data_IF_244782714689
#
_entry.id   IF_244782714689
#
_cell.length_a   1.000
_cell.length_b   1.000
_cell.length_c   1.000
_cell.angle_alpha   90.00
_cell.angle_beta   90.00
_cell.angle_gamma   90.00
#
_symmetry.space_group_name_H-M   'P 1'
#
loop_
_entity.id
_entity.type
_entity.pdbx_description
1 polymer ?
#
# COMPACT_ATOMS: atom_id res chain seq x y z
N UNK A 1 15.12 45.50 -8.43
CA UNK A 1 14.58 45.26 -9.14
C UNK A 1 14.24 43.63 -8.79
N UNK A 2 13.02 43.22 -8.83
CA UNK A 2 13.06 41.97 -8.23
C UNK A 2 12.79 40.81 -9.67
N UNK A 3 13.76 40.18 -9.88
CA UNK A 3 13.84 39.17 -10.83
C UNK A 3 11.84 38.70 -10.36
N UNK A 4 11.18 38.57 -11.69
CA UNK A 4 10.17 37.80 -11.44
C UNK A 4 10.27 36.54 -11.26
N UNK A 5 10.02 35.59 -10.22
CA UNK A 5 10.37 34.22 -9.98
C UNK A 5 9.62 33.77 -11.37
N UNK A 6 10.03 32.85 -12.32
CA UNK A 6 9.66 31.83 -13.54
C UNK A 6 8.51 31.04 -12.81
N UNK A 7 7.44 31.75 -13.00
CA UNK A 7 5.94 31.44 -12.43
C UNK A 7 5.84 29.98 -13.84
N UNK A 8 6.51 29.83 -14.55
CA UNK A 8 6.15 28.37 -15.39
C UNK A 8 6.58 27.77 -15.29
N UNK A 9 7.42 27.36 -14.04
CA UNK A 9 7.50 25.93 -13.47
C UNK A 9 6.40 25.77 -13.40
N UNK A 10 5.93 24.38 -13.74
CA UNK A 10 4.98 23.49 -13.54
C UNK A 10 4.86 23.14 -12.00
N UNK A 11 4.26 22.87 -10.87
CA UNK A 11 3.71 22.57 -9.54
C UNK A 11 4.04 21.07 -9.93
N UNK A 12 5.25 20.80 -8.82
CA UNK A 12 5.59 19.21 -8.65
C UNK A 12 4.43 18.27 -8.64
N UNK A 13 3.34 18.88 -7.90
CA UNK A 13 2.24 17.15 -7.96
C UNK A 13 1.10 17.69 -9.03
N UNK A 14 1.56 18.17 -10.48
CA UNK A 14 1.24 17.99 -11.50
C UNK A 14 1.47 16.77 -12.19
N UNK A 15 0.68 15.89 -12.43
CA UNK A 15 1.43 14.52 -12.87
C UNK A 15 1.00 14.56 -14.68
N UNK A 16 1.70 13.83 -15.49
CA UNK A 16 1.50 13.79 -16.62
C UNK A 16 1.57 12.33 -17.12
N UNK A 17 0.87 12.38 -18.31
CA UNK A 17 0.44 11.01 -18.85
C UNK A 17 1.90 10.60 -19.68
N UNK A 18 2.51 9.74 -19.31
CA UNK A 18 3.99 9.05 -20.38
C UNK A 18 3.51 9.07 -21.66
N UNK A 19 4.38 9.70 -23.00
CA UNK A 19 4.47 9.11 -23.71
C UNK A 19 5.01 7.48 -24.24
N UNK A 20 4.23 6.90 -25.51
CA UNK A 20 4.33 5.52 -25.58
C UNK A 20 5.70 5.40 -25.56
N UNK A 21 6.54 6.08 -26.06
CA UNK A 21 8.46 5.37 -26.29
C UNK A 21 9.20 5.79 -24.77
N UNK A 22 8.73 6.77 -23.97
CA UNK A 22 8.61 6.09 -22.80
C UNK A 22 8.49 5.10 -21.87
N UNK A 23 7.24 4.79 -22.31
CA UNK A 23 7.05 3.45 -21.79
C UNK A 23 7.61 2.39 -22.08
N UNK A 24 7.70 2.24 -23.55
CA UNK A 24 7.87 1.03 -24.35
C UNK A 24 9.73 0.46 -24.01
N UNK A 25 10.34 0.30 -23.18
CA UNK A 25 11.80 0.33 -22.58
C UNK A 25 12.12 -0.39 -22.00
N UNK A 26 13.31 -0.70 -22.24
CA UNK A 26 13.71 -2.14 -21.25
C UNK A 26 13.52 -3.38 -21.45
N UNK A 27 12.80 -4.29 -20.67
CA UNK A 27 11.96 -5.37 -20.98
C UNK A 27 10.83 -5.62 -21.95
N UNK A 28 10.14 -4.71 -21.89
CA UNK A 28 8.87 -3.79 -22.73
C UNK A 28 9.40 -3.88 -23.72
N UNK A 29 10.50 -3.27 -24.00
CA UNK A 29 11.04 -3.30 -25.64
C UNK A 29 11.88 -4.63 -26.51
N UNK A 30 11.49 -5.65 -25.52
CA UNK A 30 12.41 -7.07 -26.24
C UNK A 30 11.20 -7.38 -27.05
N UNK A 31 11.29 -7.90 -28.12
CA UNK A 31 10.45 -8.82 -28.76
C UNK A 31 10.30 -10.35 -27.65
N UNK A 32 8.81 -10.79 -28.01
CA UNK A 32 8.68 -12.04 -27.65
C UNK A 32 7.07 -12.68 -27.46
N UNK A 33 6.32 -13.45 -26.33
CA UNK A 33 5.16 -13.62 -26.63
C UNK A 33 4.58 -12.64 -25.43
N UNK A 34 4.24 -11.80 -25.77
CA UNK A 34 3.44 -10.89 -25.08
C UNK A 34 1.62 -10.96 -24.81
N UNK A 35 0.78 -11.26 -23.50
CA UNK A 35 -0.16 -10.58 -23.50
C UNK A 35 -0.34 -9.80 -22.87
N UNK A 36 -1.23 -9.21 -22.99
CA UNK A 36 -1.99 -7.57 -22.40
C UNK A 36 -3.55 -7.14 -21.96
N UNK A 37 -3.76 -7.13 -20.88
CA UNK A 37 -4.67 -7.07 -20.71
C UNK A 37 -5.19 -5.24 -20.52
N UNK A 38 -6.30 -4.90 -21.34
CA UNK A 38 -6.78 -3.79 -21.06
C UNK A 38 -7.64 -3.53 -20.27
N UNK A 39 -7.36 -2.10 -19.29
CA UNK A 39 -8.12 -1.81 -18.10
C UNK A 39 -9.27 -1.05 -18.25
N UNK A 40 -10.38 -1.08 -17.32
CA UNK A 40 -10.88 0.40 -16.67
C UNK A 40 -10.99 -0.21 -14.77
N UNK A 41 -10.13 0.51 -14.54
CA UNK A 41 -10.31 0.44 -13.01
C UNK A 41 -10.28 2.12 -12.11
N UNK A 42 -10.60 1.94 -11.02
CA UNK A 42 -10.86 2.82 -9.73
C UNK A 42 -9.77 2.65 -9.11
N UNK A 43 -8.47 2.34 -9.80
CA UNK A 43 -7.51 2.24 -8.49
C UNK A 43 -6.94 3.95 -9.38
N UNK A 44 -6.02 4.58 -8.18
CA UNK A 44 -5.27 5.61 -8.75
C UNK A 44 -3.86 4.77 -9.84
N UNK A 45 -4.07 5.19 -10.77
CA UNK A 45 -2.67 4.02 -11.75
C UNK A 45 -1.47 4.93 -11.77
N UNK A 46 -0.05 4.12 -12.03
CA UNK A 46 0.90 5.36 -12.03
C UNK A 46 1.35 5.72 -13.46
N UNK A 47 2.01 6.74 -13.35
CA UNK A 47 2.71 7.35 -14.24
C UNK A 47 3.85 7.02 -14.95
N UNK A 48 4.36 5.84 -14.18
CA UNK A 48 5.33 5.28 -14.81
C UNK A 48 5.38 3.43 -14.63
N UNK A 49 6.34 2.82 -15.44
CA UNK A 49 5.83 1.31 -15.36
C UNK A 49 6.32 0.13 -14.42
N UNK A 50 5.50 -0.40 -13.66
CA UNK A 50 6.21 -1.27 -12.45
C UNK A 50 6.22 -2.83 -12.84
N UNK A 51 7.07 -3.63 -12.56
CA UNK A 51 6.66 -4.88 -13.08
C UNK A 51 7.11 -5.17 -11.29
N UNK A 52 6.31 -6.22 -11.38
CA UNK A 52 5.20 -7.13 -9.94
C UNK A 52 5.49 -8.45 -10.04
N UNK A 53 6.45 -9.36 -9.08
CA UNK A 53 6.64 -10.73 -9.30
C UNK A 53 5.07 -11.03 -8.44
N UNK A 54 4.12 -12.17 -9.26
CA UNK A 54 3.37 -12.47 -8.19
C UNK A 54 3.20 -13.99 -8.48
N UNK A 55 3.44 -14.82 -7.35
CA UNK A 55 3.22 -16.58 -7.75
C UNK A 55 4.45 -16.75 -8.85
N UNK A 56 5.71 -16.65 -8.60
CA UNK A 56 6.80 -16.53 -9.57
C UNK A 56 6.66 -15.89 -10.74
N UNK A 57 5.47 -14.98 -11.36
CA UNK A 57 5.04 -14.71 -12.75
C UNK A 57 5.27 -13.20 -12.72
N UNK A 58 6.32 -13.05 -13.46
CA UNK A 58 6.37 -11.23 -13.72
C UNK A 58 4.98 -10.55 -14.32
N UNK A 59 4.57 -9.84 -14.04
CA UNK A 59 3.59 -8.72 -14.54
C UNK A 59 4.57 -7.17 -14.43
N UNK A 60 4.20 -6.79 -15.82
CA UNK A 60 3.65 -5.63 -15.91
C UNK A 60 2.67 -4.43 -15.85
N UNK A 61 2.87 -4.11 -15.09
CA UNK A 61 1.84 -2.57 -14.65
C UNK A 61 2.31 -1.31 -15.75
N UNK A 62 1.66 -1.03 -16.77
CA UNK A 62 1.64 -0.05 -17.97
C UNK A 62 0.79 1.36 -17.28
N UNK A 63 1.42 2.16 -17.79
CA UNK A 63 0.94 3.48 -17.64
C UNK A 63 -0.31 4.00 -18.41
N UNK A 64 -1.36 4.75 -18.44
CA UNK A 64 -2.15 4.64 -19.51
C UNK A 64 -1.10 5.57 -20.50
N UNK A 65 -1.71 6.53 -21.21
CA UNK A 65 -0.61 7.63 -22.53
C UNK A 65 -2.17 8.28 -22.70
N UNK A 66 -1.74 9.21 -23.65
CA UNK A 66 -3.02 10.01 -24.39
C UNK A 66 -3.69 9.39 -25.47
N UNK A 67 -3.52 7.92 -25.90
CA UNK A 67 -4.18 7.26 -26.58
C UNK A 67 -4.26 5.90 -26.62
N UNK A 68 -3.97 5.49 -25.09
CA UNK A 68 -3.98 4.17 -24.42
C UNK A 68 -4.21 4.07 -22.73
N UNK A 69 -5.38 3.35 -22.72
CA UNK A 69 -5.62 2.77 -21.29
C UNK A 69 -4.70 2.25 -20.64
N UNK A 70 -4.58 2.21 -18.92
CA UNK A 70 -4.41 1.37 -18.26
C UNK A 70 -4.09 -0.21 -18.34
N UNK A 71 -3.15 -0.61 -18.27
CA UNK A 71 -2.77 -2.31 -18.62
C UNK A 71 -1.96 -3.30 -17.94
N UNK A 72 -2.19 -4.07 -17.90
CA UNK A 72 -1.32 -4.96 -17.42
C UNK A 72 -0.76 -5.63 -18.46
N UNK A 73 0.46 -6.19 -18.75
CA UNK A 73 1.18 -7.59 -19.45
C UNK A 73 1.95 -7.84 -18.75
N UNK A 74 2.04 -9.59 -19.49
CA UNK A 74 2.94 -10.70 -19.03
C UNK A 74 3.34 -10.96 -20.37
N UNK A 75 4.97 -11.19 -20.11
CA UNK A 75 5.63 -11.90 -21.14
C UNK A 75 5.44 -13.60 -20.85
N UNK A 76 5.46 -14.42 -22.09
CA UNK A 76 5.29 -16.07 -22.10
C UNK A 76 6.39 -16.22 -22.73
N UNK A 77 6.68 -17.71 -22.82
CA UNK A 77 7.10 -18.40 -23.38
C UNK A 77 7.16 -18.58 -25.03
N UNK A 78 5.73 -18.60 -24.62
CA UNK A 78 4.84 -19.38 -26.24
C UNK A 78 3.46 -18.45 -26.31
N UNK A 79 2.99 -19.05 -27.33
CA UNK A 79 1.73 -18.33 -27.65
C UNK A 79 0.60 -18.49 -26.04
N UNK A 80 -0.09 -17.35 -26.02
CA UNK A 80 -0.92 -17.10 -24.91
C UNK A 80 -1.87 -17.89 -25.20
N UNK A 81 -2.06 -18.86 -23.47
CA UNK A 81 -3.06 -19.74 -23.84
C UNK A 81 -4.21 -19.27 -22.89
N UNK A 82 -5.27 -20.41 -22.18
CA UNK A 82 -6.39 -19.58 -21.41
C UNK A 82 -5.69 -19.14 -20.23
N UNK A 83 -4.86 -20.37 -19.69
CA UNK A 83 -3.63 -20.71 -18.37
C UNK A 83 -2.84 -19.10 -18.11
N UNK A 84 -2.51 -18.46 -19.47
CA UNK A 84 -2.08 -17.25 -18.71
C UNK A 84 -3.25 -16.12 -18.52
N UNK A 85 -3.98 -16.17 -19.51
CA UNK A 85 -5.23 -15.34 -19.45
C UNK A 85 -5.64 -15.33 -18.08
N UNK A 86 -5.98 -16.43 -17.32
CA UNK A 86 -6.45 -16.99 -15.39
C UNK A 86 -5.29 -16.18 -14.92
N UNK A 87 -3.83 -16.38 -14.96
CA UNK A 87 -3.13 -16.11 -14.22
C UNK A 87 -2.97 -14.27 -14.12
N UNK A 88 -3.60 -13.70 -15.47
CA UNK A 88 -3.37 -12.46 -15.12
C UNK A 88 -4.67 -11.98 -14.35
N UNK A 89 -5.99 -12.71 -14.69
CA UNK A 89 -7.38 -12.42 -13.76
C UNK A 89 -6.71 -12.52 -12.54
N UNK A 90 -6.22 -13.53 -12.00
CA UNK A 90 -5.51 -13.89 -10.39
C UNK A 90 -4.83 -12.60 -9.84
N UNK A 91 -4.43 -11.98 -10.61
CA UNK A 91 -3.34 -11.08 -10.14
C UNK A 91 -3.69 -10.11 -9.99
N UNK A 92 -4.93 -9.88 -11.25
CA UNK A 92 -5.49 -8.58 -10.71
C UNK A 92 -6.58 -8.45 -9.95
N UNK A 93 -6.99 -9.37 -9.48
CA UNK A 93 -7.90 -9.91 -7.92
C UNK A 93 -7.29 -9.93 -7.17
N UNK A 94 -5.49 -10.53 -6.70
CA UNK A 94 -4.93 -9.77 -5.76
C UNK A 94 -4.57 -8.25 -5.77
N UNK A 95 -4.38 -7.88 -6.67
CA UNK A 95 -4.40 -6.17 -7.00
C UNK A 95 -5.74 -5.06 -6.53
N UNK A 96 -6.65 -5.79 -6.89
CA UNK A 96 -7.97 -5.15 -6.57
C UNK A 96 -8.05 -5.63 -4.69
N UNK A 97 -7.92 -6.69 -4.32
CA UNK A 97 -7.98 -6.98 -3.27
C UNK A 97 -7.27 -5.98 -2.25
N UNK A 98 -5.92 -6.04 -2.69
CA UNK A 98 -4.72 -5.17 -1.56
C UNK A 98 -5.17 -3.59 -1.69
N UNK A 99 -5.86 -3.04 -2.93
CA UNK A 99 -5.56 -1.56 -3.41
C UNK A 99 -6.95 -1.30 -2.81
N UNK A 100 -8.17 -2.01 -2.41
CA UNK A 100 -9.57 -1.97 -1.90
C UNK A 100 -10.35 -1.20 -3.42
N UNK A 101 -10.09 -1.25 -4.54
CA UNK A 101 -10.54 -0.76 -5.90
C UNK A 101 -11.25 -1.55 -6.48
N UNK A 102 -12.12 -1.39 -7.61
CA UNK A 102 -12.53 -2.52 -8.64
C UNK A 102 -11.49 -2.70 -9.79
N UNK A 103 -11.60 -3.27 -10.48
CA UNK A 103 -10.95 -3.79 -12.20
C UNK A 103 -11.53 -4.56 -12.71
N UNK A 104 -11.40 -3.83 -13.78
CA UNK A 104 -12.65 -4.58 -14.93
C UNK A 104 -11.05 -5.07 -16.26
N UNK A 105 -11.64 -5.70 -17.03
CA UNK A 105 -10.78 -6.27 -18.43
C UNK A 105 -11.67 -5.91 -19.07
N UNK A 106 -11.55 -4.96 -20.25
CA UNK A 106 -11.66 -4.48 -21.02
C UNK A 106 -11.45 -5.22 -22.31
N UNK A 107 -10.28 -5.98 -22.48
CA UNK A 107 -10.14 -7.29 -22.99
C UNK A 107 -8.25 -7.56 -23.12
N UNK A 108 -8.25 -8.68 -23.75
CA UNK A 108 -6.86 -9.25 -24.11
C UNK A 108 -6.01 -8.50 -25.42
N UNK A 109 -5.30 -8.44 -25.75
CA UNK A 109 -3.94 -7.95 -26.90
C UNK A 109 -2.84 -9.01 -26.73
N UNK A 110 -1.97 -8.28 -26.95
CA UNK A 110 -0.54 -8.70 -27.29
C UNK A 110 0.04 -9.40 -28.88
N UNK A 111 1.02 -10.02 -28.94
CA UNK A 111 1.59 -10.70 -29.80
C UNK A 111 3.11 -10.70 -29.53
N UNK A 112 4.09 -9.94 -30.59
CA UNK A 112 5.08 -10.55 -30.51
C UNK A 112 5.74 -8.98 -29.60
N UNK A 113 4.81 -8.28 -28.97
CA UNK A 113 5.16 -6.79 -28.41
C UNK A 113 3.98 -6.61 -27.80
N UNK A 114 4.27 -6.07 -26.24
CA UNK A 114 2.82 -5.72 -26.44
C UNK A 114 2.09 -4.63 -26.54
N UNK A 115 0.72 -4.81 -27.09
CA UNK A 115 -0.06 -4.29 -27.89
C UNK A 115 -0.84 -3.61 -26.88
N UNK A 116 -1.07 -2.35 -26.63
CA UNK A 116 -1.90 -1.43 -26.00
C UNK A 116 -2.92 -1.34 -26.52
N UNK A 117 -4.23 -1.57 -26.52
CA UNK A 117 -5.57 -1.15 -27.14
C UNK A 117 -6.05 0.27 -27.15
N UNK A 118 -5.67 0.99 -27.95
CA UNK A 118 -6.28 2.16 -28.50
C UNK A 118 -7.97 2.71 -28.04
N UNK A 119 -7.55 3.21 -26.93
CA UNK A 119 -9.00 3.99 -25.99
C UNK A 119 -9.22 5.14 -26.55
N UNK A 120 -10.42 5.60 -27.57
CA UNK A 120 -10.74 7.09 -28.12
C UNK A 120 -11.70 6.85 -26.90
N UNK A 121 -11.55 8.15 -25.95
CA UNK A 121 -11.59 9.04 -24.73
C UNK A 121 -12.34 8.30 -24.26
N UNK A 122 -12.79 8.97 -22.53
CA UNK A 122 -12.66 9.87 -22.13
C UNK A 122 -12.65 10.60 -20.77
N UNK A 123 -11.76 11.05 -20.32
CA UNK A 123 -11.70 11.43 -18.50
C UNK A 123 -11.54 10.90 -17.34
N UNK A 124 -11.18 11.15 -16.86
CA UNK A 124 -10.99 10.78 -15.28
C UNK A 124 -9.67 9.45 -14.31
N UNK A 125 -9.04 9.43 -15.02
CA UNK A 125 -8.24 8.23 -14.60
C UNK A 125 -7.51 8.84 -13.75
N UNK A 126 -7.72 9.03 -12.55
CA UNK A 126 -6.81 9.48 -11.11
C UNK A 126 -5.23 8.27 -11.51
N UNK A 127 -4.72 9.23 -11.16
CA UNK A 127 -2.87 9.38 -11.50
C UNK A 127 -2.11 9.22 -10.33
N UNK A 128 -1.17 8.58 -10.17
CA UNK A 128 -0.33 8.26 -8.46
C UNK A 128 1.35 8.61 -9.19
N UNK A 129 2.07 9.00 -8.40
CA UNK A 129 3.52 8.83 -8.85
C UNK A 129 3.82 7.70 -8.49
N UNK A 130 3.07 7.73 -7.14
CA UNK A 130 3.86 6.37 -6.15
C UNK A 130 2.36 5.22 -6.35
N UNK A 131 2.94 4.05 -7.09
CA UNK A 131 1.92 3.18 -6.91
C UNK A 131 2.97 2.13 -6.25
N UNK A 132 2.13 1.20 -5.11
CA UNK A 132 2.55 0.96 -4.16
C UNK A 132 1.67 -0.46 -4.48
N UNK A 133 2.48 -2.10 -4.90
CA UNK A 133 2.12 -3.14 -4.89
C UNK A 133 2.37 -3.82 -3.61
N UNK A 134 1.89 -4.38 -2.62
CA UNK A 134 2.41 -4.45 -1.84
C UNK A 134 1.34 -5.80 -1.07
N UNK A 135 1.77 -6.87 -0.12
CA UNK A 135 0.91 -7.57 0.51
C UNK A 135 -0.23 -7.59 -0.64
N UNK A 136 -0.37 -8.53 -1.39
CA UNK A 136 -1.22 -9.36 -2.31
C UNK A 136 -1.23 -10.79 -1.98
N UNK A 137 -2.73 -10.98 -1.56
CA UNK A 137 -2.83 -12.06 -0.95
C UNK A 137 -2.57 -13.63 -1.95
N UNK A 138 -2.30 -14.59 -1.59
CA UNK A 138 -1.81 -15.43 -2.04
C UNK A 138 -3.02 -17.09 -1.66
N UNK A 139 -3.46 -16.89 -2.25
CA UNK A 139 -4.99 -17.77 -1.71
C UNK A 139 -5.02 -18.87 -2.70
N UNK A 140 -5.90 -20.27 -1.82
CA UNK A 140 -6.48 -21.74 -2.14
C UNK A 140 -7.30 -21.26 -3.43
N UNK A 141 -8.08 -21.97 -3.82
CA UNK A 141 -9.28 -21.94 -5.34
C UNK A 141 -10.00 -21.53 -4.56
N UNK A 142 -10.38 -21.55 -3.50
CA UNK A 142 -11.92 -20.99 -2.77
C UNK A 142 -11.82 -19.67 -2.48
N UNK A 143 -10.77 -19.01 -1.82
CA UNK A 143 -10.44 -17.70 -1.63
C UNK A 143 -10.18 -17.02 -3.18
N UNK A 144 -9.51 -17.60 -3.92
CA UNK A 144 -9.10 -17.05 -5.29
C UNK A 144 -10.79 -16.96 -5.87
N UNK A 145 -11.74 -17.83 -6.23
CA UNK A 145 -13.08 -17.48 -6.73
C UNK A 145 -13.60 -15.86 -5.52
N UNK A 146 -13.62 -16.51 -4.67
CA UNK A 146 -14.22 -14.89 -3.61
C UNK A 146 -13.14 -13.88 -4.15
N UNK A 147 -12.18 -13.97 -4.23
CA UNK A 147 -11.54 -12.48 -4.43
C UNK A 147 -11.84 -12.26 -6.14
N UNK A 148 -11.76 -13.33 -6.46
CA UNK A 148 -12.56 -12.61 -8.23
C UNK A 148 -13.87 -12.37 -7.90
N UNK A 149 -14.83 -12.59 -7.58
CA UNK A 149 -16.12 -12.12 -7.20
C UNK A 149 -16.06 -10.71 -7.08
N UNK A 150 -15.17 -10.57 -5.91
CA UNK A 150 -15.15 -9.04 -4.76
C UNK A 150 -15.00 -7.81 -6.22
N UNK A 151 -13.46 -8.32 -6.77
CA UNK A 151 -12.85 -7.46 -8.02
C UNK A 151 -13.88 -7.25 -8.87
N UNK A 152 -15.01 -8.07 -9.11
CA UNK A 152 -16.24 -8.13 -10.10
C UNK A 152 -17.13 -6.82 -9.78
N UNK A 153 -17.29 -7.24 -8.47
CA UNK A 153 -18.95 -6.53 -7.19
C UNK A 153 -17.97 -5.32 -7.64
N UNK A 154 -16.90 -4.75 -6.99
CA UNK A 154 -16.37 -3.45 -7.00
C UNK A 154 -16.63 -2.72 -8.61
N UNK A 155 -15.81 -3.47 -9.75
CA UNK A 155 -15.72 -3.21 -10.51
C UNK A 155 -16.78 -2.85 -12.07
N UNK A 156 -18.41 -3.18 -10.97
CA UNK A 156 -19.16 -2.93 -11.94
C UNK A 156 -20.13 -1.62 -11.75
N UNK A 157 -20.47 -1.02 -13.01
CA UNK A 157 -21.30 0.09 -13.02
C UNK A 157 -22.33 0.25 -12.44
N UNK A 158 -23.16 -0.74 -11.82
CA UNK A 158 -24.45 -1.34 -11.72
C UNK A 158 -24.52 -1.63 -10.65
N UNK A 159 -25.37 -0.82 -8.94
CA UNK A 159 -25.65 -1.15 -7.94
C UNK A 159 -26.32 -2.79 -7.40
N UNK A 160 -27.33 -2.99 -8.48
CA UNK A 160 -27.88 -4.01 -7.95
C UNK A 160 -27.29 -5.14 -8.92
N UNK A 161 -26.54 -5.31 -9.76
CA UNK A 161 -25.52 -6.26 -9.98
C UNK A 161 -24.27 -6.60 -9.28
N UNK A 162 -23.24 -5.52 -9.00
CA UNK A 162 -22.45 -5.01 -7.63
C UNK A 162 -23.02 -5.61 -6.60
N UNK A 163 -24.41 -5.44 -6.06
CA UNK A 163 -25.16 -5.92 -4.82
C UNK A 163 -24.60 -7.55 -5.24
N UNK A 164 -25.45 -8.11 -5.88
CA UNK A 164 -25.66 -9.98 -6.42
C UNK A 164 -24.26 -10.65 -6.41
N UNK A 165 -23.25 -9.71 -7.14
CA UNK A 165 -21.91 -10.35 -7.24
C UNK A 165 -21.42 -10.04 -5.77
N UNK A 166 -21.49 -9.28 -4.81
CA UNK A 166 -21.25 -9.39 -3.34
C UNK A 166 -21.63 -10.64 -2.93
N UNK A 167 -22.92 -10.33 -2.85
CA UNK A 167 -23.50 -11.86 -2.08
C UNK A 167 -23.05 -12.83 -2.60
N UNK A 168 -22.84 -13.04 -3.97
CA UNK A 168 -22.13 -14.21 -4.47
C UNK A 168 -20.72 -14.73 -3.97
N UNK A 169 -19.98 -13.79 -3.52
CA UNK A 169 -18.90 -13.62 -1.84
C UNK A 169 -19.29 -14.54 -1.05
N UNK A 170 -20.67 -13.85 -0.48
CA UNK A 170 -21.15 -14.75 0.80
C UNK A 170 -21.26 -16.13 0.35
N UNK A 171 -21.96 -16.45 -1.21
CA UNK A 171 -22.44 -17.75 -1.13
C UNK A 171 -21.36 -18.64 -1.78
N UNK A 172 -20.40 -17.82 -1.38
CA UNK A 172 -18.70 -19.05 -1.96
C UNK A 172 -17.97 -19.02 -0.73
N UNK A 173 -18.44 -18.43 0.52
CA UNK A 173 -17.50 -18.32 1.71
C UNK A 173 -18.53 -19.49 2.35
N UNK A 174 -19.47 -19.09 2.55
CA UNK A 174 -21.19 -19.49 3.35
C UNK A 174 -21.88 -20.29 2.59
N UNK A 175 -22.02 -21.67 1.39
CA UNK A 175 -22.77 -22.71 0.69
C UNK A 175 -24.13 -22.87 1.57
N UNK A 176 -24.03 -22.74 2.50
CA UNK A 176 -25.51 -23.25 3.29
C UNK A 176 -26.21 -22.35 3.65
N UNK A 177 -27.65 -21.87 3.06
CA UNK A 177 -28.43 -20.84 3.31
C UNK A 177 -28.69 -20.53 4.66
N UNK A 178 -29.13 -21.30 5.20
CA UNK A 178 -29.25 -20.95 7.27
C UNK A 178 -28.28 -20.73 7.60
N UNK A 179 -27.34 -21.09 7.84
CA UNK A 179 -26.20 -20.94 8.29
C UNK A 179 -25.43 -19.45 8.03
N UNK A 180 -25.01 -19.36 6.35
CA UNK A 180 -25.05 -17.82 5.89
C UNK A 180 -26.08 -16.83 6.60
N UNK A 181 -27.58 -16.87 6.54
CA UNK A 181 -28.49 -16.10 7.45
C UNK A 181 -27.98 -16.18 9.10
N UNK A 182 -27.34 -16.66 9.51
CA UNK A 182 -27.03 -16.88 11.17
C UNK A 182 -25.91 -15.66 11.62
N UNK A 183 -24.87 -15.93 10.33
CA UNK A 183 -23.34 -15.43 10.11
C UNK A 183 -24.00 -13.81 9.66
N UNK A 184 -24.44 -13.91 8.77
CA UNK A 184 -24.46 -12.17 8.50
C UNK A 184 -25.35 -11.58 9.50
N UNK A 185 -26.46 -12.21 10.10
CA UNK A 185 -27.24 -11.50 11.37
C UNK A 185 -25.69 -11.26 12.92
N UNK A 186 -25.39 -12.17 12.79
CA UNK A 186 -24.06 -12.13 14.02
C UNK A 186 -22.79 -10.98 12.99
N UNK A 187 -22.35 -10.82 12.17
CA UNK A 187 -21.77 -10.17 11.33
C UNK A 187 -21.95 -8.68 11.31
N UNK A 188 -23.47 -8.34 11.41
CA UNK A 188 -23.95 -6.86 11.34
C UNK A 188 -23.26 -5.45 12.19
N UNK A 189 -23.12 -6.60 13.46
CA UNK A 189 -22.52 -5.18 14.89
C UNK A 189 -21.16 -4.96 14.55
N UNK A 190 -20.59 -5.80 13.47
CA UNK A 190 -19.05 -5.57 13.81
C UNK A 190 -18.43 -5.14 12.23
N UNK A 191 -19.26 -4.39 11.91
CA UNK A 191 -19.16 -3.84 10.42
C UNK A 191 -18.61 -2.37 11.18
N UNK A 192 -17.44 -1.84 10.13
CA UNK A 192 -16.39 -0.33 10.39
C UNK A 192 -17.20 -0.16 9.36
N UNK A 193 -16.26 1.45 9.34
CA UNK A 193 -16.40 2.63 8.69
C UNK A 193 -17.90 2.88 7.31
N UNK A 194 -17.62 2.67 6.36
CA UNK A 194 -19.30 3.25 5.10
C UNK A 194 -20.16 1.90 5.38
N UNK A 195 -19.95 0.63 5.67
CA UNK A 195 -20.76 -0.42 5.89
C UNK A 195 -21.60 -0.08 7.28
N UNK A 196 -20.61 0.39 8.29
CA UNK A 196 -21.47 0.74 9.91
C UNK A 196 -22.42 1.72 9.39
N UNK A 197 -22.16 3.02 8.53
CA UNK A 197 -22.84 4.07 8.68
C UNK A 197 -23.99 3.55 7.32
N UNK A 198 -24.14 2.96 6.14
CA UNK A 198 -24.88 2.17 5.63
C UNK A 198 -26.04 1.07 6.54
N UNK A 199 -25.52 0.64 7.63
CA UNK A 199 -26.66 -0.46 8.45
C UNK A 199 -26.97 0.65 9.11
N UNK A 200 -26.60 1.82 9.55
CA UNK A 200 -27.60 2.99 10.33
C UNK A 200 -28.68 3.68 9.86
N UNK A 201 -28.28 3.94 8.51
CA UNK A 201 -29.43 4.08 7.37
C UNK A 201 -30.23 3.13 7.50
N UNK A 202 -30.18 2.07 7.00
CA UNK A 202 -31.32 0.85 7.13
C UNK A 202 -31.58 0.82 8.16
N UNK A 203 -31.32 0.99 9.38
CA UNK A 203 -31.77 0.70 10.65
C UNK A 203 -33.16 2.03 11.13
N UNK A 204 -32.42 3.08 10.55
CA UNK A 204 -33.04 4.39 10.77
C UNK A 204 -34.73 4.21 9.76
N UNK A 205 -34.92 3.75 8.63
CA UNK A 205 -35.95 3.20 8.49
C UNK A 205 -36.60 2.43 8.41
N UNK A 206 -36.72 1.90 10.02
CA UNK A 206 -37.05 0.93 10.77
C UNK A 206 -37.23 -0.40 9.82
N UNK A 207 -36.07 -0.96 9.50
CA UNK A 207 -35.68 -2.33 8.99
C UNK A 207 -34.91 -2.69 10.10
N UNK A 208 -35.88 -3.83 11.10
CA UNK A 208 -35.00 -4.34 12.41
C UNK A 208 -34.33 -5.60 11.75
N UNK A 209 -34.77 -6.07 11.08
CA UNK A 209 -33.97 -7.20 10.34
C UNK A 209 -33.53 -7.06 9.37
N UNK A 210 -32.57 -6.65 9.35
CA UNK A 210 -31.76 -6.55 8.34
C UNK A 210 -31.23 -7.45 7.19
N UNK A 211 -30.57 -8.59 8.02
CA UNK A 211 -30.57 -10.14 7.44
C UNK A 211 -31.59 -10.20 6.33
N UNK A 212 -32.63 -10.43 6.92
CA UNK A 212 -34.25 -10.87 5.97
C UNK A 212 -34.23 -10.01 5.60
N UNK A 213 -33.60 -8.83 4.98
CA UNK A 213 -34.21 -7.32 3.95
C UNK A 213 -33.37 -7.70 3.33
N UNK A 214 -31.83 -7.72 3.18
CA UNK A 214 -30.75 -8.06 2.54
C UNK A 214 -31.10 -9.28 1.54
N UNK A 215 -31.60 -10.34 2.31
CA UNK A 215 -31.73 -11.78 1.55
C UNK A 215 -33.34 -11.62 0.88
N UNK A 216 -34.37 -10.84 1.13
CA UNK A 216 -36.22 -11.03 0.76
C UNK A 216 -36.06 -10.13 -0.35
N UNK A 217 -35.61 -8.71 0.37
CA UNK A 217 -36.42 -7.45 -0.69
C UNK A 217 -35.06 -6.86 -1.30
N UNK A 218 -33.76 -7.50 -1.37
CA UNK A 218 -32.45 -6.99 -2.36
C UNK A 218 -32.65 -8.30 -3.19
N UNK A 219 -31.18 -9.48 -2.35
CA UNK A 219 -30.96 -10.43 -3.19
C UNK A 219 -32.41 -11.02 -4.13
N UNK A 220 -33.08 -11.44 -3.74
CA UNK A 220 -34.25 -12.12 -4.13
C UNK A 220 -35.55 -11.66 -5.43
N UNK A 221 -35.20 -9.95 -4.86
CA UNK A 221 -36.00 -8.59 -5.91
C UNK A 221 -34.67 -8.66 -7.09
N UNK A 222 -33.80 -8.77 -7.13
CA UNK A 222 -32.97 -8.40 -8.04
C UNK A 222 -32.92 -9.88 -8.89
N UNK A 223 -32.71 -10.63 -8.74
CA UNK A 223 -32.46 -12.07 -8.94
C UNK A 223 -33.73 -12.39 -9.80
N UNK A 224 -35.08 -12.40 -9.71
CA UNK A 224 -36.56 -12.57 -10.08
C UNK A 224 -37.27 -11.46 -10.63
N UNK A 225 -37.29 -11.81 -11.86
CA UNK A 225 -38.40 -10.68 -12.64
C UNK A 225 -39.74 -11.37 -12.64
N UNK A 226 -39.94 -12.34 -12.02
CA UNK A 226 -41.30 -13.49 -12.35
C UNK A 226 -42.17 -13.31 -10.88
N UNK A 227 -41.59 -12.35 -10.19
CA UNK A 227 -41.53 -13.07 -8.79
C UNK A 227 -41.36 -11.87 -7.68
N UNK A 228 -42.66 -11.38 -7.41
CA UNK A 228 -42.69 -10.23 -6.68
C UNK A 228 -41.84 -10.38 -5.43
N UNK A 229 -40.87 -10.00 -4.27
CA UNK A 229 -40.57 -8.28 -5.09
C UNK A 229 -39.97 -8.52 -6.33
N UNK A 230 -40.44 -7.73 -7.56
CA UNK A 230 -39.33 -7.41 -8.45
C UNK A 230 -38.83 -6.22 -8.17
N UNK A 231 -37.32 -5.75 -8.47
CA UNK A 231 -36.75 -4.20 -8.26
C UNK A 231 -36.75 -3.88 -10.24
N UNK A 232 -37.67 -3.05 -10.45
CA UNK A 232 -37.58 -1.99 -11.49
C UNK A 232 -36.88 -1.17 -11.87
N UNK A 233 -35.56 -1.65 -12.67
CA UNK A 233 -34.40 -0.53 -13.33
C UNK A 233 -34.66 1.20 -12.97
N UNK A 234 -35.96 0.96 -13.60
CA UNK A 234 -36.00 2.70 -14.06
C UNK A 234 -36.93 3.16 -12.83
N UNK A 235 -36.97 2.37 -11.97
CA UNK A 235 -36.94 3.12 -10.37
C UNK A 235 -36.10 3.65 -9.73
N UNK A 236 -35.93 4.58 -9.36
CA UNK A 236 -34.96 5.94 -9.31
C UNK A 236 -34.87 5.98 -7.81
N UNK A 237 -35.70 5.52 -6.87
CA UNK A 237 -35.81 5.35 -5.55
C UNK A 237 -35.43 4.27 -5.38
N UNK A 238 -35.52 3.03 -6.05
CA UNK A 238 -35.00 1.41 -5.47
C UNK A 238 -33.71 1.44 -5.98
N UNK A 239 -33.22 1.93 -6.80
CA UNK A 239 -31.68 2.36 -7.46
C UNK A 239 -30.71 3.45 -6.58
N UNK A 240 -31.27 4.36 -6.24
CA UNK A 240 -30.78 5.24 -4.86
C UNK A 240 -30.59 4.38 -3.59
N UNK A 241 -31.61 3.63 -3.50
CA UNK A 241 -31.72 2.66 -1.82
C UNK A 241 -30.99 1.76 -2.12
N UNK A 242 -30.19 0.84 -3.30
CA UNK A 242 -29.18 -0.14 -3.28
C UNK A 242 -27.83 0.70 -3.47
N UNK A 243 -28.04 1.73 -3.95
CA UNK A 243 -26.90 2.47 -3.77
C UNK A 243 -26.32 2.77 -2.74
N UNK A 244 -27.03 3.69 -1.46
CA UNK A 244 -26.79 3.43 -0.33
C UNK A 244 -26.71 2.07 0.71
N UNK A 245 -27.28 1.14 0.03
CA UNK A 245 -26.76 -0.19 0.64
C UNK A 245 -26.18 -0.88 0.32
N UNK A 246 -25.20 -0.35 -0.24
CA UNK A 246 -24.05 -1.07 -1.42
C UNK A 246 -22.74 -1.42 -0.45
N UNK A 247 -22.43 -0.25 0.57
CA UNK A 247 -21.20 -0.56 1.19
C UNK A 247 -21.71 -1.55 2.43
N UNK A 248 -22.77 -1.75 2.85
CA UNK A 248 -23.13 -2.71 3.85
C UNK A 248 -23.03 -4.41 3.23
N UNK A 249 -23.67 -4.35 1.99
CA UNK A 249 -23.25 -5.47 1.31
C UNK A 249 -21.70 -5.87 0.84
N UNK A 250 -21.36 -5.10 0.53
CA UNK A 250 -19.40 -5.04 0.30
C UNK A 250 -18.76 -5.54 2.00
N UNK A 251 -19.11 -4.86 2.78
CA UNK A 251 -18.79 -4.99 3.87
C UNK A 251 -18.52 -6.09 4.49
N UNK A 252 -20.03 -6.95 4.24
CA UNK A 252 -20.49 -8.24 4.87
C UNK A 252 -19.20 -9.09 4.24
N UNK A 253 -19.64 -8.91 2.58
CA UNK A 253 -18.34 -9.74 1.62
C UNK A 253 -17.18 -9.59 2.18
N UNK A 254 -16.71 -8.19 2.42
CA UNK A 254 -14.76 -8.77 2.56
C UNK A 254 -14.64 -8.96 4.24
N UNK A 255 -15.84 -9.12 4.71
CA UNK A 255 -15.35 -9.61 6.31
C UNK A 255 -15.52 -11.29 6.16
N UNK A 256 -16.49 -11.36 5.12
CA UNK A 256 -16.58 -13.16 4.82
C UNK A 256 -15.22 -13.55 4.41
N UNK A 257 -14.24 -12.84 3.04
CA UNK A 257 -13.22 -13.22 3.14
C UNK A 257 -12.19 -13.41 3.97
N UNK A 258 -12.36 -12.34 4.80
CA UNK A 258 -11.18 -12.59 5.79
C UNK A 258 -11.54 -13.24 6.98
N UNK A 259 -12.55 -13.61 7.75
CA UNK A 259 -12.82 -14.94 8.56
C UNK A 259 -12.40 -16.32 8.18
N UNK A 260 -13.16 -16.72 6.83
CA UNK A 260 -13.25 -17.55 6.51
C UNK A 260 -12.55 -18.64 5.67
N UNK A 261 -11.34 -17.37 4.66
CA UNK A 261 -10.64 -17.68 3.86
C UNK A 261 -9.27 -16.95 4.85
N UNK A 262 -9.60 -16.17 5.67
CA UNK A 262 -8.05 -16.17 6.36
C UNK A 262 -7.47 -15.04 5.27
N UNK A 263 -7.63 -14.50 4.70
CA UNK A 263 -7.73 -13.44 3.27
C UNK A 263 -7.71 -11.53 4.17
N UNK A 264 -6.29 -11.44 5.16
CA UNK A 264 -6.54 -9.90 5.43
C UNK A 264 -6.84 -8.77 4.68
N UNK A 265 -8.01 -8.12 5.20
CA UNK A 265 -8.36 -6.74 4.24
C UNK A 265 -6.94 -5.67 4.69
N UNK A 266 -6.84 -4.52 3.89
CA UNK A 266 -5.77 -3.40 3.93
C UNK A 266 -5.82 -2.87 5.61
N UNK A 267 -7.70 -2.88 6.13
CA UNK A 267 -7.69 -2.63 7.44
C UNK A 267 -6.67 -3.19 8.36
N UNK A 268 -6.92 -4.38 8.31
CA UNK A 268 -6.94 -5.51 9.51
C UNK A 268 -5.01 -5.81 9.41
N UNK A 269 -4.10 -5.65 7.75
CA UNK A 269 -2.56 -6.03 7.77
C UNK A 269 -2.39 -4.42 8.86
N UNK A 270 -2.97 -3.02 8.00
CA UNK A 270 -2.38 -1.98 8.92
C UNK A 270 -2.92 -2.28 10.61
N UNK A 271 -3.67 -2.58 11.04
CA UNK A 271 -4.13 -2.84 12.60
C UNK A 271 -3.25 -3.72 13.07
N UNK A 272 -2.57 -5.06 12.46
CA UNK A 272 -1.57 -5.75 13.12
C UNK A 272 -0.15 -5.35 12.84
N UNK A 273 -0.02 -4.70 11.71
CA UNK A 273 1.30 -4.18 11.89
C UNK A 273 2.63 -5.41 11.66
N UNK A 274 2.16 -6.18 11.57
CA UNK A 274 3.40 -7.39 11.39
C UNK A 274 4.36 -7.09 10.25
N UNK A 275 4.34 -6.56 9.58
CA UNK A 275 5.83 -5.94 8.68
C UNK A 275 6.79 -4.99 9.07
N UNK A 276 6.69 -4.19 10.09
CA UNK A 276 7.12 -3.61 10.97
C UNK A 276 8.17 -3.92 11.72
N UNK A 277 7.92 -5.21 12.12
CA UNK A 277 9.07 -6.64 13.09
C UNK A 277 8.93 -7.46 11.83
N UNK A 278 8.62 -7.68 10.76
CA UNK A 278 8.98 -9.53 10.26
C UNK A 278 10.19 -9.62 9.85
N UNK A 279 10.80 -8.53 9.60
CA UNK A 279 12.54 -8.59 9.02
C UNK A 279 13.85 -9.09 10.41
N UNK A 280 13.08 -7.83 11.64
CA UNK A 280 13.85 -8.21 12.89
C UNK A 280 13.74 -9.56 13.43
N UNK A 281 12.50 -10.03 13.55
CA UNK A 281 11.93 -11.24 13.96
C UNK A 281 12.87 -12.33 13.33
N UNK A 282 13.34 -12.86 11.94
CA UNK A 282 14.21 -13.46 11.19
C UNK A 282 15.58 -13.56 11.50
N UNK A 283 15.89 -12.42 12.41
CA UNK A 283 17.36 -12.44 12.31
C UNK A 283 17.66 -12.84 13.98
N UNK A 284 16.53 -11.88 15.06
CA UNK A 284 16.69 -12.23 16.09
C UNK A 284 16.22 -13.40 16.78
N UNK A 285 17.07 -14.44 17.73
CA UNK A 285 17.58 -15.54 18.20
C UNK A 285 15.87 -15.88 18.76
N UNK A 286 14.92 -16.93 18.47
CA UNK A 286 13.67 -17.09 18.96
C UNK A 286 13.63 -17.26 20.87
N UNK A 287 14.60 -17.96 21.14
CA UNK A 287 14.31 -17.47 23.28
C UNK A 287 14.58 -16.20 23.56
N UNK A 288 15.31 -14.69 22.64
CA UNK A 288 15.49 -13.75 23.08
C UNK A 288 14.34 -13.21 22.68
N UNK A 289 13.43 -13.54 21.72
CA UNK A 289 12.33 -12.51 21.47
C UNK A 289 11.25 -13.00 22.64
N UNK A 290 11.19 -14.44 22.53
CA UNK A 290 10.63 -14.96 24.14
C UNK A 290 10.88 -14.14 25.60
N UNK A 291 12.29 -13.76 25.99
CA UNK A 291 13.16 -13.61 27.12
C UNK A 291 12.03 -12.01 27.21
N UNK A 292 12.46 -11.37 26.20
CA UNK A 292 12.15 -9.88 25.95
C UNK A 292 10.88 -9.70 26.38
N UNK A 293 9.61 -10.65 25.41
CA UNK A 293 8.13 -10.53 26.01
C UNK A 293 7.44 -10.65 27.27
N UNK A 294 8.45 -11.83 27.67
CA UNK A 294 7.77 -12.27 28.76
C UNK A 294 8.34 -12.08 30.29
N UNK A 295 9.82 -11.75 30.46
CA UNK A 295 10.52 -11.34 31.22
C UNK A 295 10.82 -12.33 32.12
N UNK A 296 11.84 -12.40 33.05
CA UNK A 296 12.46 -10.91 33.96
C UNK A 296 13.44 -10.69 32.65
N UNK A 297 13.25 -8.99 32.57
CA UNK A 297 14.40 -8.69 31.89
C UNK A 297 15.44 -8.20 32.65
N UNK A 298 15.86 -8.65 33.72
CA UNK A 298 17.54 -8.88 34.19
C UNK A 298 17.97 -9.41 34.33
N UNK A 299 19.22 -9.55 33.37
CA UNK A 299 19.60 -10.82 33.50
C UNK A 299 20.15 -11.02 32.27
N UNK A 300 19.03 -10.65 30.86
CA UNK A 300 19.15 -10.67 29.74
C UNK A 300 20.61 -10.26 29.28
N UNK A 301 21.63 -11.21 29.18
CA UNK A 301 23.22 -10.93 28.76
C UNK A 301 22.83 -11.89 27.47
N UNK A 302 23.11 -11.37 26.77
CA UNK A 302 23.51 -11.78 24.84
C UNK A 302 23.93 -10.77 24.44
N UNK A 303 25.00 -11.13 23.47
CA UNK A 303 25.10 -10.55 22.03
C UNK A 303 24.12 -10.74 21.31
N UNK A 304 23.23 -9.34 21.05
CA UNK A 304 22.45 -9.48 20.12
C UNK A 304 23.21 -8.98 18.86
N UNK A 305 23.66 -10.29 18.03
CA UNK A 305 24.01 -9.99 16.66
C UNK A 305 23.11 -9.09 15.68
N UNK A 306 22.98 -7.82 15.55
CA UNK A 306 22.30 -6.43 14.99
C UNK A 306 22.91 -6.39 13.85
N UNK A 307 22.79 -6.20 12.53
CA UNK A 307 23.02 -5.74 11.81
C UNK A 307 23.62 -4.85 11.31
N UNK A 308 24.58 -4.04 10.46
CA UNK A 308 24.76 -2.85 9.99
C UNK A 308 23.16 -2.23 9.29
N UNK A 309 22.92 -0.96 9.74
CA UNK A 309 21.29 -0.67 8.69
C UNK A 309 21.72 0.54 7.41
N UNK A 310 20.71 0.50 6.67
CA UNK A 310 21.11 1.66 6.27
C UNK A 310 19.12 2.34 6.41
N UNK A 311 19.37 3.64 7.08
CA UNK A 311 17.84 3.79 7.41
C UNK A 311 17.75 4.81 6.05
N UNK A 312 16.13 4.97 5.42
CA UNK A 312 15.66 5.28 4.29
C UNK A 312 14.23 5.69 4.20
N UNK A 313 13.89 6.67 3.33
CA UNK A 313 12.37 7.21 3.67
C UNK A 313 11.80 6.73 2.38
N UNK A 314 11.25 5.95 2.16
CA UNK A 314 10.42 5.89 1.01
C UNK A 314 10.00 7.17 0.30
N UNK A 315 10.22 7.43 -0.89
CA UNK A 315 10.33 8.41 -2.19
C UNK A 315 11.46 9.55 -1.80
N UNK A 316 11.84 9.24 -0.80
CA UNK A 316 12.96 10.23 -1.00
C UNK A 316 14.10 9.79 -1.52
N UNK A 317 15.48 10.81 -1.83
CA UNK A 317 16.90 10.46 -2.41
C UNK A 317 17.37 9.90 -1.13
N UNK A 318 18.16 8.87 -1.25
CA UNK A 318 18.68 8.24 -0.02
C UNK A 318 19.55 9.42 0.75
N UNK A 319 19.41 9.43 2.34
CA UNK A 319 20.49 9.86 2.99
C UNK A 319 21.95 9.09 3.43
N UNK A 320 22.90 10.15 3.25
CA UNK A 320 24.07 9.88 2.77
C UNK A 320 24.57 9.06 4.59
N UNK A 321 24.24 10.32 5.31
CA UNK A 321 24.27 10.46 6.72
C UNK A 321 24.18 9.35 7.25
N UNK A 322 22.64 8.45 6.69
CA UNK A 322 21.95 7.48 7.70
C UNK A 322 22.39 5.84 6.61
N UNK A 323 23.71 5.57 5.89
CA UNK A 323 23.84 4.41 5.51
C UNK A 323 25.23 3.70 6.31
N UNK A 324 24.97 2.65 6.47
CA UNK A 324 26.09 1.60 6.97
C UNK A 324 26.11 2.10 8.59
N UNK A 325 25.08 2.25 8.84
CA UNK A 325 24.84 2.68 10.48
C UNK A 325 25.63 1.29 11.30
N UNK A 326 26.13 1.78 12.04
CA UNK A 326 26.66 0.92 13.03
C UNK A 326 25.95 0.61 14.37
N UNK A 327 26.16 -0.08 14.93
CA UNK A 327 24.95 -0.58 16.19
C UNK A 327 26.10 -0.43 17.35
N UNK A 328 25.67 0.55 18.29
CA UNK A 328 26.14 1.13 19.45
C UNK A 328 25.45 0.32 21.08
N UNK A 329 24.70 0.40 21.16
CA UNK A 329 24.02 0.20 22.17
C UNK A 329 22.51 -0.66 22.21
N UNK A 330 21.99 -1.68 23.20
CA UNK A 330 21.02 -2.11 22.71
C UNK A 330 20.70 -1.95 24.39
N UNK A 331 19.48 -1.98 24.50
CA UNK A 331 18.75 -1.35 26.01
C UNK A 331 17.65 -3.02 25.92
N UNK A 332 16.60 -3.06 27.07
CA UNK A 332 15.81 -4.18 27.30
C UNK A 332 14.68 -3.48 28.24
N UNK A 333 13.49 -3.54 27.92
CA UNK A 333 12.71 -2.77 29.10
C UNK A 333 10.90 -3.31 28.59
N UNK A 334 10.22 -3.43 29.19
CA UNK A 334 8.55 -3.78 29.38
C UNK A 334 8.69 -4.30 27.80
N UNK A 335 8.87 -5.04 27.42
CA UNK A 335 8.55 -6.38 25.95
C UNK A 335 9.34 -5.18 24.85
N UNK A 336 10.04 -3.95 25.43
CA UNK A 336 10.97 -3.34 24.24
C UNK A 336 12.01 -3.72 23.62
N UNK A 337 13.01 -3.47 22.99
CA UNK A 337 13.82 -3.61 22.59
C UNK A 337 14.73 -2.26 21.58
N UNK A 338 15.22 -1.27 22.26
CA UNK A 338 15.56 0.00 22.47
C UNK A 338 16.85 -0.18 21.31
N UNK A 339 17.36 0.17 20.58
CA UNK A 339 18.20 0.41 19.36
C UNK A 339 19.43 1.26 19.19
N UNK A 340 20.07 1.94 19.72
CA UNK A 340 21.15 2.92 19.13
C UNK A 340 22.31 2.51 18.32
N UNK A 341 22.20 3.37 17.00
CA UNK A 341 23.29 3.22 15.67
C UNK A 341 23.93 4.56 15.73
N UNK A 342 25.09 4.36 15.27
CA UNK A 342 26.00 5.44 15.26
C UNK A 342 26.34 5.41 13.34
N UNK A 343 26.31 6.69 13.15
CA UNK A 343 27.08 6.75 11.87
C UNK A 343 28.53 6.65 11.97
N UNK A 344 29.03 5.95 10.51
CA UNK A 344 31.02 5.48 10.87
C UNK A 344 31.58 6.47 11.02
N UNK A 345 31.49 7.89 11.20
CA UNK A 345 32.06 9.29 11.14
C UNK A 345 31.76 9.52 12.96
N UNK A 346 31.21 9.36 13.46
CA UNK A 346 30.65 9.00 14.80
C UNK A 346 29.90 10.48 15.12
N UNK A 347 29.42 11.28 14.10
CA UNK A 347 28.93 11.98 14.02
C UNK A 347 27.05 12.23 14.31
N UNK A 348 26.43 11.59 14.02
CA UNK A 348 24.95 10.72 13.72
C UNK A 348 24.63 9.41 14.89
N UNK A 349 23.74 9.94 15.46
CA UNK A 349 22.97 8.67 16.59
C UNK A 349 21.80 8.79 16.14
N UNK A 350 21.27 7.36 15.74
CA UNK A 350 20.24 7.32 15.46
C UNK A 350 19.43 5.92 16.48
N UNK A 351 18.18 6.05 16.78
CA UNK A 351 17.32 5.48 17.99
C UNK A 351 16.04 5.51 17.67
N UNK A 352 15.99 3.76 17.86
CA UNK A 352 14.80 3.66 17.33
C UNK A 352 14.26 2.46 18.85
N UNK A 353 12.99 1.89 19.05
CA UNK A 353 12.91 0.70 19.70
C UNK A 353 11.39 -0.04 19.25
N UNK A 354 12.12 -1.79 19.42
CA UNK A 354 10.86 -2.50 18.89
C UNK A 354 10.11 -2.76 20.18
N UNK A 355 8.77 -2.63 19.66
CA UNK A 355 7.80 -2.85 20.60
C UNK A 355 7.31 -4.39 19.74
N UNK A 356 7.47 -5.62 20.81
CA UNK A 356 7.05 -6.78 20.04
C UNK A 356 5.96 -7.26 20.69
N UNK A 357 5.19 -6.90 21.58
CA UNK A 357 3.61 -7.16 22.10
C UNK A 357 2.76 -6.11 21.19
N UNK A 358 2.85 -5.46 20.59
CA UNK A 358 1.79 -4.58 19.68
C UNK A 358 2.79 -4.50 18.21
N UNK A 359 4.00 -5.23 18.12
CA UNK A 359 4.57 -5.68 16.12
C UNK A 359 5.03 -4.20 15.84
N UNK A 360 5.06 -3.00 16.83
CA UNK A 360 5.78 -1.65 16.36
C UNK A 360 7.18 -1.29 16.21
N UNK A 361 7.93 -0.76 15.21
CA UNK A 361 8.64 0.73 15.63
C UNK A 361 8.38 1.86 16.21
N UNK A 362 9.16 2.05 16.59
CA UNK A 362 8.36 3.54 17.46
C UNK A 362 10.52 4.24 17.09
N UNK A 363 10.02 5.19 16.52
CA UNK A 363 11.23 6.40 16.01
C UNK A 363 10.45 7.77 16.32
N UNK A 364 11.31 8.16 17.69
CA UNK A 364 10.66 9.97 17.86
C UNK A 364 11.91 10.90 16.86
N UNK A 365 11.37 11.30 16.10
CA UNK A 365 11.87 12.57 15.87
C UNK A 365 12.74 13.56 16.45
N UNK A 366 12.13 13.93 17.48
CA UNK A 366 13.18 14.86 18.28
C UNK A 366 14.06 14.29 19.30
N UNK A 367 13.84 13.20 19.84
CA UNK A 367 14.87 12.24 21.16
C UNK A 367 15.35 11.31 20.24
N UNK A 368 15.23 10.66 18.80
CA UNK A 368 15.66 9.60 18.09
C UNK A 368 16.63 9.72 17.64
N UNK A 369 16.96 11.49 17.55
CA UNK A 369 18.18 11.44 16.13
C UNK A 369 19.16 12.77 16.79
N UNK A 370 20.39 12.32 17.45
CA UNK A 370 21.29 13.23 17.80
C UNK A 370 22.36 13.78 16.93
N UNK A 371 22.86 14.58 16.83
CA UNK A 371 24.15 15.58 15.59
C UNK A 371 25.17 16.14 16.50
N UNK A 372 26.14 15.65 15.54
CA UNK A 372 27.69 16.51 16.60
C UNK A 372 28.12 17.42 15.34
N UNK A 373 28.20 18.69 15.92
CA UNK A 373 29.01 19.34 14.35
C UNK A 373 30.60 19.45 15.24
N UNK A 374 31.65 18.75 14.24
CA UNK A 374 33.16 18.86 14.73
C UNK A 374 33.66 20.07 14.33
N UNK A 375 32.95 20.61 12.97
CA UNK A 375 33.58 21.88 12.77
C UNK A 375 33.62 21.83 11.48
N UNK A 376 33.90 20.22 10.94
CA UNK A 376 34.63 20.02 9.60
C UNK A 376 33.48 20.76 8.36
N UNK A 377 33.67 20.68 7.22
CA UNK A 377 32.68 20.23 6.03
C UNK A 377 31.85 19.13 5.97
N UNK A 378 32.56 17.89 6.71
CA UNK A 378 31.55 16.66 6.10
C UNK A 378 30.16 16.93 6.96
N UNK A 379 30.66 16.82 8.55
CA UNK A 379 29.71 17.61 9.66
C UNK A 379 28.42 18.39 8.93
N UNK A 380 28.99 19.72 8.27
CA UNK A 380 28.42 20.42 8.12
C UNK A 380 26.84 19.81 7.00
N UNK A 381 27.89 19.21 6.10
CA UNK A 381 26.88 18.20 4.70
C UNK A 381 25.70 17.56 5.60
N UNK A 382 26.66 16.47 6.81
CA UNK A 382 25.67 15.83 7.25
C UNK A 382 24.44 16.48 7.80
N UNK A 383 24.89 17.59 8.61
CA UNK A 383 23.59 18.17 9.40
C UNK A 383 22.95 18.65 8.28
N UNK A 384 22.98 18.98 7.03
CA UNK A 384 22.18 19.56 5.39
C UNK A 384 21.04 18.00 5.42
N UNK A 385 22.03 17.08 5.12
CA UNK A 385 21.50 16.10 4.68
C UNK A 385 19.92 15.47 6.10
N UNK A 386 20.77 15.52 7.18
CA UNK A 386 19.48 15.41 8.58
C UNK A 386 18.17 15.88 8.21
N UNK A 387 18.70 17.47 8.10
CA UNK A 387 17.28 18.36 7.56
C UNK A 387 15.75 18.16 6.83
N UNK A 388 17.18 17.91 6.08
CA UNK A 388 16.14 17.41 4.63
C UNK A 388 15.71 15.76 5.32
N UNK A 389 16.31 15.14 5.77
CA UNK A 389 15.76 13.64 6.38
C UNK A 389 14.00 14.07 7.24
N UNK A 390 14.77 15.07 8.12
CA UNK A 390 13.68 15.75 8.83
C UNK A 390 12.36 16.24 8.22
N UNK A 391 12.23 17.21 7.31
CA UNK A 391 12.00 17.53 6.31
C UNK A 391 10.42 16.42 5.65
N UNK A 392 11.59 15.62 4.76
CA UNK A 392 11.15 14.25 4.12
C UNK A 392 10.04 13.24 5.27
N UNK A 393 10.64 13.31 6.18
CA UNK A 393 9.89 12.39 7.19
C UNK A 393 8.20 13.33 7.71
N UNK A 394 8.80 14.48 8.70
CA UNK A 394 7.20 15.49 8.42
C UNK A 394 6.46 15.36 7.05
N UNK A 395 6.78 14.51 5.82
CA UNK A 395 6.25 15.37 4.56
C UNK A 395 5.64 14.19 4.11
N UNK A 396 4.80 12.82 5.10
CA UNK A 396 4.26 11.35 4.77
C UNK A 396 5.55 10.87 4.71
N UNK A 397 6.69 10.87 5.36
CA UNK A 397 8.05 10.18 5.09
C UNK A 397 7.43 8.35 5.59
N UNK A 398 7.75 7.39 4.91
CA UNK A 398 7.93 6.19 5.42
C UNK A 398 9.21 5.53 5.62
N UNK A 399 9.40 5.57 7.04
CA UNK A 399 10.86 4.76 7.40
C UNK A 399 11.13 3.31 7.01
N UNK A 400 12.14 3.22 6.40
CA UNK A 400 12.29 1.59 5.86
C UNK A 400 13.71 1.67 6.63
N UNK A 401 14.31 0.55 7.12
CA UNK A 401 15.39 -0.04 7.95
C UNK A 401 15.80 -1.28 6.98
N UNK A 402 17.30 -1.52 6.27
CA UNK A 402 17.60 -2.02 5.87
C UNK A 402 19.03 -2.60 6.38
N UNK A 403 19.07 -3.82 5.87
CA UNK A 403 20.50 -4.35 6.41
C UNK A 403 21.49 -3.80 5.31
N UNK A 404 22.43 -3.19 5.46
CA UNK A 404 23.22 -3.21 4.62
C UNK A 404 24.24 -3.95 4.07
N UNK A 405 24.44 -5.19 3.97
CA UNK A 405 25.23 -5.56 3.42
C UNK A 405 24.25 -6.96 2.03
N UNK A 406 23.33 -7.32 3.20
CA UNK A 406 22.23 -7.88 2.03
C UNK A 406 21.02 -7.59 1.25
N UNK A 407 20.61 -6.03 1.45
CA UNK A 407 19.80 -5.05 1.57
C UNK A 407 18.15 -5.87 1.62
N UNK A 408 18.50 -6.55 2.84
CA UNK A 408 17.16 -7.17 3.22
C UNK A 408 15.95 -6.07 4.03
N UNK A 409 14.82 -5.73 3.50
CA UNK A 409 14.05 -4.88 4.46
C UNK A 409 13.65 -5.59 5.71
N UNK A 410 14.62 -5.38 6.86
CA UNK A 410 14.00 -5.44 8.29
C UNK A 410 12.85 -4.20 8.86
N UNK A 411 12.46 -3.32 8.72
CA UNK A 411 11.14 -3.04 9.06
C UNK A 411 10.98 -1.86 7.83
N UNK A 412 9.88 -1.77 8.31
CA UNK A 412 8.69 -0.11 7.39
C UNK A 412 7.80 -0.12 8.47
N UNK A 413 7.89 1.48 8.22
CA UNK A 413 6.18 1.71 9.03
C UNK A 413 5.63 2.56 8.36
N UNK A 414 4.58 2.68 8.30
CA UNK A 414 3.68 3.53 7.33
C UNK A 414 4.07 5.58 7.27
N UNK A 415 3.14 6.03 6.24
CA UNK A 415 3.36 7.03 6.55
C UNK A 415 3.47 8.18 7.49
N UNK A 416 4.21 8.55 7.99
CA UNK A 416 4.21 9.59 9.49
C UNK A 416 3.25 10.87 9.12
N UNK A 417 2.18 10.57 9.99
CA UNK A 417 1.53 12.30 9.71
C UNK A 417 1.65 13.02 11.01
N UNK A 418 2.34 13.57 11.02
CA UNK A 418 1.91 14.52 11.97
C UNK A 418 0.68 15.43 12.65
N UNK A 419 0.71 15.22 13.80
CA UNK A 419 -0.73 15.24 15.07
C UNK A 419 -0.16 16.81 15.03
N UNK A 420 -1.24 17.57 15.28
CA UNK A 420 -1.40 19.35 15.56
C UNK A 420 0.02 20.05 15.55
N UNK A 421 0.99 19.02 14.50
CA UNK A 421 2.07 20.39 13.35
C UNK A 421 2.28 19.99 12.65
N UNK A 422 2.86 20.65 11.79
CA UNK A 422 3.46 20.84 10.59
C UNK A 422 4.69 21.30 10.24
N UNK A 423 5.66 20.75 9.19
CA UNK A 423 7.27 20.89 8.54
C UNK A 423 6.91 22.33 8.42
N UNK A 424 7.61 23.44 8.65
CA UNK A 424 8.00 24.97 8.60
C UNK A 424 9.03 24.24 7.11
N UNK A 425 8.57 24.02 5.68
CA UNK A 425 9.39 24.20 4.95
C UNK A 425 10.27 25.32 4.54
N UNK A 426 10.15 26.30 4.52
CA UNK A 426 10.67 27.37 4.54
C UNK A 426 11.94 27.42 5.23
N UNK A 427 11.81 26.85 6.71
CA UNK A 427 12.77 27.12 7.68
C UNK A 427 13.47 25.98 7.60
N UNK A 428 13.38 24.95 6.88
CA UNK A 428 14.28 23.64 6.51
C UNK A 428 15.22 24.01 5.28
N UNK A 429 14.32 24.72 4.34
CA UNK A 429 15.05 24.70 3.17
C UNK A 429 16.07 25.92 3.46
N UNK A 430 16.27 26.59 4.43
CA UNK A 430 16.98 28.24 4.59
C UNK A 430 17.88 27.13 5.99
N UNK A 431 17.65 26.11 6.63
CA UNK A 431 18.75 25.43 7.03
C UNK A 431 19.50 24.98 6.55
N UNK A 432 18.80 23.90 5.49
CA UNK A 432 19.86 22.77 4.46
C UNK A 432 20.43 23.97 3.87
N UNK A 433 19.98 24.90 3.32
CA UNK A 433 20.73 26.14 2.39
C UNK A 433 22.09 26.69 3.27
N UNK A 434 22.18 26.67 4.58
CA UNK A 434 23.16 27.41 5.66
C UNK A 434 23.98 26.84 6.20
N UNK A 435 23.81 25.48 6.29
CA UNK A 435 24.10 24.63 6.59
C UNK A 435 25.49 23.63 5.56
N UNK A 436 25.17 23.53 3.66
CA UNK A 436 25.75 24.05 2.76
C UNK A 436 26.80 24.63 2.35
N UNK A 437 26.13 25.81 2.48
CA UNK A 437 27.13 27.19 2.57
C UNK A 437 27.76 26.93 3.61
N UNK A 438 27.85 26.49 4.59
CA UNK A 438 28.96 26.41 6.17
C UNK A 438 29.92 25.18 5.27
N UNK A 439 29.35 23.81 4.93
CA UNK A 439 30.18 23.11 4.59
C UNK A 439 31.16 23.51 3.22
N UNK A 440 30.65 24.35 2.24
CA UNK A 440 31.42 24.87 1.35
C UNK A 440 32.79 25.97 1.88
N UNK A 441 32.24 26.63 2.95
CA UNK A 441 33.11 27.93 3.33
C UNK A 441 34.51 26.73 4.18
N UNK A 442 33.94 25.66 5.03
CA UNK A 442 34.80 25.15 6.08
C UNK A 442 35.95 24.08 4.89
N UNK A 443 35.13 23.36 3.84
CA UNK A 443 36.02 22.89 2.63
C UNK A 443 37.33 23.73 2.27
N UNK A 444 36.94 24.99 1.65
CA UNK A 444 37.47 25.72 1.60
C UNK A 444 38.79 26.48 2.52
N UNK A 445 38.40 26.20 3.74
CA UNK A 445 39.42 26.68 4.67
C UNK A 445 40.41 25.33 5.17
N UNK A 446 40.18 24.17 4.58
CA UNK A 446 40.78 23.21 4.92
C UNK A 446 42.17 22.98 3.76
N UNK A 447 43.21 23.28 3.99
CA UNK A 447 44.41 23.72 2.97
C UNK A 447 44.69 22.18 2.63
N UNK A 448 44.59 21.88 1.50
CA UNK A 448 45.83 20.65 0.47
C UNK A 448 46.45 20.29 1.36
N UNK A 449 46.88 19.51 2.69
CA UNK A 449 48.54 18.89 3.09
C UNK A 449 48.37 17.86 2.73
#
# INVERSE_FOLDING_TARGET
MSESADTTARPPWQLELPDRASIMVGELAKRGHWIVATLATGIPWPVKTHKVVYLGQDFWIIPPTQNTSPAVAMRMERDATSDHRTKMMRFLSALSWAQGYGVRVSGFGGGSMPFLSSGRGTGGHTLTADFVVRDLPEPDASGQLALALMREARGLDHSAYSFLTFYRVLEAALPQGQARGAWITDALDKLEGQAKEALSKVRARGINDVGVHIQRARRQAIAHAAKQPIMDPDDYSVVHELYEERPLIQGLAERAIEEIFGIPTPSSIYRAHLYELAGFRLIMPPDLMTQIMEGPWEGISGTIDVPLLDIELRRSEPFSALRGMLPVAVDIAEATLKLLYRSPDNLIDFEFELHFDNERLVFDLDSGLTIRDDGSAHSARNIADLRRFQLDYLGNGELHVYDTDTRALLSRVDAFIPVNCWGNHEWFESEIAKWLKAAEHRANLTPQN
#
